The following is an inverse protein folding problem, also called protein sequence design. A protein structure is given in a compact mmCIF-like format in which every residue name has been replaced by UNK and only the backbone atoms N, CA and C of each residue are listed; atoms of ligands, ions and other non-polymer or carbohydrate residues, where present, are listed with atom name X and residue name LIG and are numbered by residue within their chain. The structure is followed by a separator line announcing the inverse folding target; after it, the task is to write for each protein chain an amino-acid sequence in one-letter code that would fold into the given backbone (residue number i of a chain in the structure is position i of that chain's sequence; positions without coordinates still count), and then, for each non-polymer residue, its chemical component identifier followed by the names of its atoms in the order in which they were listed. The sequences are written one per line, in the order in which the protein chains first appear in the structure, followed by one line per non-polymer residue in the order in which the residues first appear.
data_IF_887054475634
#
_entry.id   IF_887054475634
#
_cell.length_a   1.000
_cell.length_b   1.000
_cell.length_c   1.000
_cell.angle_alpha   90.00
_cell.angle_beta   90.00
_cell.angle_gamma   90.00
#
_symmetry.space_group_name_H-M   'P 1'
#
loop_
_entity.id
_entity.type
_entity.pdbx_description
1 polymer ?
#
# COMPACT_ATOMS: atom_id res chain seq x y z
N UNK A 1 -17.15 -10.21 -47.33
CA UNK A 1 -16.86 -11.15 -46.21
C UNK A 1 -15.03 -10.83 -46.08
N UNK A 2 -15.14 -9.76 -45.30
CA UNK A 2 -13.52 -10.35 -44.61
C UNK A 2 -13.37 -11.33 -43.47
N UNK A 3 -11.89 -11.71 -43.96
CA UNK A 3 -11.65 -13.11 -43.28
C UNK A 3 -11.18 -12.73 -41.83
N UNK A 4 -11.54 -14.05 -40.44
CA UNK A 4 -11.69 -13.96 -38.87
C UNK A 4 -9.99 -13.80 -39.14
N UNK A 5 -9.86 -12.78 -38.32
CA UNK A 5 -8.15 -12.43 -37.78
C UNK A 5 -7.99 -13.54 -36.66
N UNK A 6 -7.53 -14.84 -37.27
CA UNK A 6 -6.87 -15.32 -36.06
C UNK A 6 -6.10 -14.68 -35.09
N UNK A 7 -6.53 -14.24 -33.57
CA UNK A 7 -6.49 -13.82 -32.75
C UNK A 7 -5.80 -14.64 -31.49
N UNK A 8 -4.97 -15.47 -31.70
CA UNK A 8 -4.44 -16.46 -31.21
C UNK A 8 -3.25 -15.93 -30.63
N UNK A 9 -2.72 -15.81 -29.07
CA UNK A 9 -0.81 -15.39 -29.14
C UNK A 9 -0.68 -16.53 -29.05
N UNK A 10 0.35 -15.64 -29.64
CA UNK A 10 1.59 -16.56 -30.00
C UNK A 10 2.65 -17.48 -29.33
N UNK A 11 2.94 -18.72 -29.69
CA UNK A 11 3.87 -19.24 -28.50
C UNK A 11 5.06 -18.70 -27.88
N UNK A 12 5.44 -17.38 -28.18
CA UNK A 12 6.21 -16.51 -27.96
C UNK A 12 5.71 -15.94 -26.68
N UNK A 13 4.39 -15.15 -26.88
CA UNK A 13 2.90 -14.24 -26.02
C UNK A 13 3.24 -14.97 -24.53
N UNK A 14 2.72 -16.39 -25.54
CA UNK A 14 2.61 -17.70 -24.08
C UNK A 14 3.05 -17.92 -22.84
N UNK A 15 4.38 -18.02 -23.61
CA UNK A 15 5.33 -18.12 -22.87
C UNK A 15 5.90 -17.39 -22.05
N UNK A 16 6.32 -15.86 -23.08
CA UNK A 16 6.62 -14.69 -21.77
C UNK A 16 5.06 -14.36 -20.55
N UNK A 17 4.01 -14.34 -20.71
CA UNK A 17 3.05 -14.33 -19.95
C UNK A 17 3.19 -15.23 -18.92
N UNK A 18 3.60 -16.92 -19.11
CA UNK A 18 4.09 -17.76 -18.36
C UNK A 18 5.21 -17.27 -17.49
N UNK A 19 5.72 -16.99 -18.25
CA UNK A 19 7.45 -16.53 -17.28
C UNK A 19 7.24 -15.45 -16.30
N UNK A 20 5.81 -14.24 -16.69
CA UNK A 20 5.87 -13.15 -15.66
C UNK A 20 4.96 -14.18 -14.48
N UNK A 21 3.78 -14.40 -14.89
CA UNK A 21 3.32 -15.19 -13.77
C UNK A 21 4.19 -15.86 -12.83
N UNK A 22 4.72 -16.99 -13.46
CA UNK A 22 5.85 -17.81 -12.76
C UNK A 22 7.18 -16.68 -11.81
N UNK A 23 7.44 -16.00 -12.22
CA UNK A 23 8.24 -14.68 -11.75
C UNK A 23 7.56 -13.99 -11.13
N UNK A 24 6.22 -13.80 -10.79
CA UNK A 24 5.47 -13.06 -10.07
C UNK A 24 5.46 -13.78 -8.22
N UNK A 25 5.41 -15.36 -8.73
CA UNK A 25 4.35 -16.19 -7.68
C UNK A 25 6.13 -16.64 -7.27
N UNK A 26 6.73 -16.81 -7.75
CA UNK A 26 8.63 -16.87 -7.11
C UNK A 26 8.60 -15.42 -6.12
N UNK A 27 8.14 -14.42 -6.71
CA UNK A 27 8.47 -12.95 -5.25
C UNK A 27 7.56 -13.47 -4.22
N UNK A 28 6.40 -13.45 -4.93
CA UNK A 28 5.26 -13.55 -3.66
C UNK A 28 6.17 -15.18 -2.62
N UNK A 29 6.03 -16.27 -3.23
CA UNK A 29 7.02 -17.03 -2.53
C UNK A 29 7.74 -16.46 -1.72
N UNK A 30 9.02 -15.97 -2.19
CA UNK A 30 10.40 -15.55 -1.67
C UNK A 30 9.70 -14.44 -0.58
N UNK A 31 8.90 -13.99 -0.41
CA UNK A 31 8.10 -12.43 0.25
C UNK A 31 7.64 -13.37 1.65
N UNK A 32 6.83 -14.59 1.19
CA UNK A 32 5.90 -15.00 2.42
C UNK A 32 7.28 -15.95 3.17
N UNK A 33 8.19 -16.56 2.59
CA UNK A 33 9.56 -17.25 3.52
C UNK A 33 10.29 -15.87 4.31
N UNK A 34 10.71 -14.92 3.44
CA UNK A 34 11.10 -13.64 4.58
C UNK A 34 10.18 -13.70 5.57
N UNK A 35 8.93 -13.29 5.50
CA UNK A 35 8.41 -12.75 6.81
C UNK A 35 7.91 -14.53 7.93
N UNK A 36 7.78 -15.75 7.11
CA UNK A 36 7.77 -16.69 7.71
C UNK A 36 9.58 -16.74 8.64
N UNK A 37 10.54 -16.56 8.01
CA UNK A 37 12.19 -16.46 8.55
C UNK A 37 11.86 -15.72 9.99
N UNK A 38 11.37 -14.10 9.47
CA UNK A 38 11.45 -12.95 10.39
C UNK A 38 10.79 -13.26 11.59
N UNK A 39 8.97 -13.88 11.45
CA UNK A 39 8.24 -14.57 12.94
C UNK A 39 8.72 -15.28 13.51
N UNK A 40 9.72 -16.01 13.11
CA UNK A 40 9.86 -17.72 13.81
C UNK A 40 10.27 -17.06 15.39
N UNK A 41 10.75 -16.33 15.70
CA UNK A 41 11.44 -15.88 16.86
C UNK A 41 9.90 -15.92 17.87
N UNK A 42 9.13 -15.13 17.13
CA UNK A 42 7.32 -15.03 18.06
C UNK A 42 6.94 -16.24 18.18
N UNK A 43 6.73 -17.27 17.29
CA UNK A 43 6.00 -18.12 16.94
C UNK A 43 7.01 -19.57 18.01
N UNK A 44 8.26 -19.75 18.10
CA UNK A 44 8.77 -20.12 18.80
C UNK A 44 8.46 -19.82 20.72
N UNK A 45 8.24 -18.88 20.95
CA UNK A 45 8.53 -18.55 22.21
C UNK A 45 6.71 -18.34 22.66
N UNK A 46 5.84 -18.70 22.08
CA UNK A 46 4.67 -19.77 22.40
C UNK A 46 4.43 -20.78 21.44
N UNK A 47 5.17 -21.28 20.97
CA UNK A 47 5.20 -23.17 21.01
C UNK A 47 4.36 -23.57 21.72
N UNK A 48 3.06 -24.47 21.14
CA UNK A 48 2.10 -25.58 22.35
C UNK A 48 1.65 -24.43 23.09
N UNK A 49 1.40 -23.26 22.43
CA UNK A 49 -0.19 -22.70 23.49
C UNK A 49 -1.42 -22.72 22.16
N UNK A 50 -2.48 -22.82 23.28
CA UNK A 50 -3.83 -22.59 22.61
C UNK A 50 -3.96 -21.49 21.81
N UNK A 51 -5.05 -21.24 21.22
CA UNK A 51 -6.02 -20.22 20.60
C UNK A 51 -5.59 -19.25 21.70
N UNK A 52 -5.57 -18.07 21.19
CA UNK A 52 -5.63 -17.36 21.77
C UNK A 52 -7.36 -16.58 22.62
N UNK A 53 -7.67 -15.76 23.61
CA UNK A 53 -8.97 -15.56 23.63
C UNK A 53 -8.76 -14.01 23.84
N UNK A 54 -10.41 -13.23 23.52
CA UNK A 54 -10.14 -12.18 23.45
C UNK A 54 -9.83 -11.00 24.84
N UNK A 55 -9.73 -11.46 25.89
CA UNK A 55 -9.63 -11.39 27.20
C UNK A 55 -8.26 -10.77 27.13
N UNK A 56 -7.23 -11.36 25.97
CA UNK A 56 -6.17 -10.05 26.08
C UNK A 56 -5.86 -8.89 25.22
N UNK A 57 -5.20 -8.10 25.57
CA UNK A 57 -5.20 -7.05 24.71
C UNK A 57 -4.98 -6.76 23.59
N UNK A 58 -5.30 -5.74 22.39
CA UNK A 58 -5.05 -6.66 21.25
C UNK A 58 -4.11 -7.01 20.36
N UNK A 59 -3.39 -5.91 20.58
CA UNK A 59 -2.13 -6.18 20.17
C UNK A 59 -1.62 -7.76 20.15
N UNK A 60 -1.77 -8.06 22.12
CA UNK A 60 -1.22 -9.70 22.85
C UNK A 60 -1.87 -10.60 21.81
N UNK A 61 -3.21 -10.22 21.40
CA UNK A 61 -4.12 -11.22 21.24
C UNK A 61 -3.71 -11.39 19.47
N UNK A 62 -3.66 -10.43 18.86
CA UNK A 62 -2.77 -10.47 17.23
C UNK A 62 -1.26 -11.24 17.39
N UNK A 63 -0.27 -10.86 18.32
CA UNK A 63 0.81 -11.74 18.30
C UNK A 63 0.79 -13.43 18.65
N UNK A 64 -0.24 -13.59 19.49
CA UNK A 64 -0.46 -14.90 19.75
C UNK A 64 -0.59 -15.29 19.15
N UNK A 65 -2.20 -14.82 18.11
CA UNK A 65 -2.77 -15.61 16.86
C UNK A 65 -2.05 -15.83 16.01
N UNK A 66 -1.06 -14.87 15.55
CA UNK A 66 -0.03 -15.37 14.57
C UNK A 66 0.94 -16.11 15.07
N UNK A 67 0.93 -16.44 16.30
CA UNK A 67 2.24 -17.27 16.87
C UNK A 67 1.68 -18.87 16.76
N UNK A 68 -0.03 -18.91 17.12
CA UNK A 68 -0.84 -20.17 17.16
C UNK A 68 -0.79 -20.68 15.68
N UNK A 69 -1.38 -19.60 14.60
CA UNK A 69 -1.37 -19.90 13.32
C UNK A 69 -0.36 -20.53 12.38
N UNK A 70 0.45 -19.72 12.69
CA UNK A 70 1.99 -20.25 12.34
C UNK A 70 2.44 -21.82 11.97
N UNK A 71 2.00 -22.41 13.71
CA UNK A 71 2.13 -23.90 13.00
C UNK A 71 1.36 -24.40 12.47
N UNK A 72 0.33 -23.93 12.42
CA UNK A 72 -1.47 -24.89 11.44
C UNK A 72 -0.82 -24.28 9.68
N UNK A 73 0.02 -23.90 9.25
CA UNK A 73 0.24 -23.29 7.79
C UNK A 73 0.74 -24.12 7.26
N UNK A 74 0.72 -24.67 5.82
CA UNK A 74 0.65 -26.11 5.03
C UNK A 74 2.26 -26.04 5.81
N UNK A 75 2.35 -27.35 5.54
CA UNK A 75 4.36 -27.63 6.10
C UNK A 75 4.83 -26.80 7.24
N UNK A 76 4.03 -26.29 8.04
CA UNK A 76 4.81 -25.23 9.23
C UNK A 76 5.22 -25.46 9.56
N UNK A 77 6.02 -27.07 10.55
CA UNK A 77 7.38 -27.49 10.81
C UNK A 77 8.10 -27.81 10.15
N UNK A 78 8.22 -28.54 8.83
CA UNK A 78 9.27 -27.95 7.89
C UNK A 78 9.72 -26.69 7.32
N UNK A 79 8.84 -25.74 7.62
CA UNK A 79 8.91 -24.61 6.83
C UNK A 79 9.46 -23.71 8.37
N UNK A 80 9.06 -24.19 9.41
CA UNK A 80 9.92 -23.60 10.66
C UNK A 80 11.26 -24.13 10.66
N UNK A 81 11.53 -25.75 10.54
CA UNK A 81 12.90 -26.02 10.54
C UNK A 81 13.77 -25.39 9.23
N UNK A 82 13.56 -24.80 8.71
CA UNK A 82 14.03 -24.24 7.57
C UNK A 82 14.41 -22.66 7.97
N UNK A 83 13.48 -22.15 8.54
CA UNK A 83 13.14 -20.73 8.68
C UNK A 83 14.75 -20.81 10.39
N UNK A 84 14.49 -21.54 10.95
CA UNK A 84 15.61 -21.74 12.01
C UNK A 84 16.55 -22.04 11.76
N UNK A 85 17.37 -22.70 10.48
CA UNK A 85 18.53 -22.32 9.46
C UNK A 85 18.89 -21.47 8.86
N UNK A 86 18.13 -20.61 8.38
CA UNK A 86 18.17 -19.15 7.52
C UNK A 86 18.00 -18.38 8.48
N UNK A 87 17.27 -18.19 10.16
CA UNK A 87 17.48 -17.21 10.52
C UNK A 87 18.58 -16.72 11.54
N UNK A 88 19.66 -17.28 11.82
CA UNK A 88 21.39 -17.30 12.29
C UNK A 88 21.93 -16.23 11.39
N UNK A 89 21.88 -17.18 10.00
CA UNK A 89 22.73 -16.14 8.89
C UNK A 89 21.89 -15.02 8.24
N UNK A 90 20.34 -14.84 8.32
CA UNK A 90 19.84 -13.65 7.55
C UNK A 90 19.95 -12.71 8.44
N UNK A 91 19.49 -12.69 9.81
CA UNK A 91 19.58 -11.38 10.71
C UNK A 91 21.01 -11.17 10.83
N UNK A 92 22.15 -11.50 11.15
CA UNK A 92 23.33 -10.53 11.06
C UNK A 92 23.69 -10.19 10.01
N UNK A 93 23.63 -10.83 8.99
CA UNK A 93 23.18 -10.08 7.03
C UNK A 93 22.26 -8.79 7.33
N UNK A 94 21.12 -8.89 7.28
CA UNK A 94 20.51 -7.48 7.65
C UNK A 94 20.82 -6.62 8.58
N UNK A 95 21.45 -7.37 9.63
CA UNK A 95 21.44 -6.15 11.16
C UNK A 95 23.38 -5.32 10.67
N UNK A 96 23.92 -6.02 9.89
CA UNK A 96 25.06 -5.48 9.09
C UNK A 96 24.77 -4.48 7.99
N UNK A 97 23.43 -4.46 7.09
CA UNK A 97 23.19 -3.83 6.01
C UNK A 97 22.42 -2.75 6.19
N UNK A 98 21.66 -2.81 7.40
CA UNK A 98 21.20 -1.59 7.75
C UNK A 98 21.97 -0.49 8.81
N UNK A 99 22.76 -1.39 10.10
CA UNK A 99 23.37 -0.49 10.60
C UNK A 99 24.73 0.27 9.99
N UNK A 100 25.29 -0.23 8.99
CA UNK A 100 26.62 0.55 7.65
C UNK A 100 25.83 1.18 7.57
N UNK A 101 24.49 1.32 7.01
CA UNK A 101 23.99 2.24 6.40
C UNK A 101 22.93 3.46 6.88
N UNK A 102 22.70 3.10 8.31
CA UNK A 102 22.09 4.15 9.25
C UNK A 102 22.66 4.64 10.19
N UNK A 103 23.34 3.47 11.03
CA UNK A 103 24.08 3.93 12.73
C UNK A 103 24.74 4.93 12.84
N UNK A 104 25.84 5.57 12.12
CA UNK A 104 26.58 6.74 12.34
C UNK A 104 25.39 8.20 12.06
N UNK A 105 24.72 7.69 11.11
CA UNK A 105 23.83 9.04 11.22
C UNK A 105 22.72 9.24 12.29
N UNK A 106 22.36 7.85 12.78
CA UNK A 106 20.97 7.81 13.75
C UNK A 106 22.11 8.22 15.25
N UNK A 107 23.60 7.87 15.24
CA UNK A 107 23.98 8.14 16.52
C UNK A 107 24.31 9.85 16.75
N UNK A 108 24.79 10.31 15.34
CA UNK A 108 24.98 11.80 15.55
C UNK A 108 23.23 12.78 15.58
N UNK A 109 22.08 12.15 15.75
CA UNK A 109 21.04 12.52 15.44
C UNK A 109 20.34 12.36 17.25
N UNK A 110 20.27 11.51 17.80
CA UNK A 110 20.06 10.85 18.68
C UNK A 110 20.90 10.50 20.08
N UNK A 111 22.18 10.52 19.65
CA UNK A 111 23.07 10.20 20.78
C UNK A 111 23.26 8.76 21.27
N UNK A 112 22.55 8.06 20.55
CA UNK A 112 22.60 6.43 20.40
C UNK A 112 24.02 6.07 19.76
N UNK A 113 24.62 5.47 20.72
CA UNK A 113 25.56 4.55 19.91
C UNK A 113 25.70 3.45 18.81
N UNK A 114 26.45 3.68 17.70
CA UNK A 114 26.12 2.42 16.85
C UNK A 114 26.52 0.87 17.58
N UNK A 115 26.75 0.91 18.70
CA UNK A 115 26.73 -0.61 19.19
C UNK A 115 25.52 -0.60 20.14
N UNK A 116 25.03 0.49 20.16
CA UNK A 116 23.47 0.33 21.01
C UNK A 116 22.26 -0.08 20.10
N UNK A 117 22.69 0.35 18.98
CA UNK A 117 21.79 0.11 17.93
C UNK A 117 21.69 -0.94 17.04
N UNK A 118 23.07 -1.91 16.97
CA UNK A 118 23.29 -3.41 16.22
C UNK A 118 22.72 -4.16 17.60
N UNK A 119 23.11 -3.36 18.93
CA UNK A 119 22.46 -4.84 19.76
C UNK A 119 20.76 -4.57 20.29
N UNK A 120 20.13 -3.44 19.73
CA UNK A 120 19.16 -2.70 19.52
C UNK A 120 18.04 -3.66 18.44
N UNK A 121 18.83 -3.62 17.65
CA UNK A 121 18.13 -5.11 16.27
C UNK A 121 17.69 -6.12 16.49
N UNK A 122 18.81 -6.62 17.30
CA UNK A 122 19.30 -7.99 17.73
C UNK A 122 17.77 -7.89 18.72
N UNK A 123 18.03 -7.39 19.37
CA UNK A 123 17.35 -7.36 20.75
C UNK A 123 15.78 -7.46 19.76
N UNK A 124 15.24 -6.54 19.72
CA UNK A 124 14.21 -6.21 18.79
C UNK A 124 13.80 -7.73 17.94
N UNK A 125 14.12 -7.99 17.04
CA UNK A 125 14.73 -9.19 15.88
C UNK A 125 14.39 -10.67 17.57
N UNK A 126 14.86 -10.86 17.96
CA UNK A 126 14.85 -11.96 18.84
C UNK A 126 13.43 -11.78 19.95
N UNK A 127 12.75 -10.71 20.41
CA UNK A 127 11.93 -10.64 20.88
C UNK A 127 10.74 -10.42 21.02
N UNK A 128 10.42 -9.74 19.65
CA UNK A 128 9.34 -8.64 19.19
C UNK A 128 9.01 -9.64 17.71
N UNK A 129 10.20 -10.12 17.03
CA UNK A 129 9.91 -10.73 15.14
C UNK A 129 9.95 -9.20 15.09
N UNK A 130 10.57 -8.09 15.09
CA UNK A 130 10.70 -7.21 14.53
C UNK A 130 12.86 -6.87 13.95
N UNK A 131 12.20 -6.70 12.13
CA UNK A 131 12.94 -7.27 11.42
C UNK A 131 14.22 -5.65 11.46
N UNK A 132 15.18 -5.69 11.41
CA UNK A 132 16.58 -4.36 11.09
C UNK A 132 16.09 -3.42 10.50
N UNK A 133 14.87 -3.18 9.42
CA UNK A 133 14.45 -2.09 8.53
C UNK A 133 13.25 -1.62 9.59
N UNK A 134 12.38 -2.79 9.94
CA UNK A 134 11.64 -2.21 10.98
C UNK A 134 11.87 -1.48 12.23
N UNK A 135 13.33 -1.98 12.93
CA UNK A 135 13.86 -1.04 13.88
C UNK A 135 14.36 0.19 13.71
N UNK A 136 14.50 0.55 12.32
CA UNK A 136 14.85 2.07 11.85
C UNK A 136 13.83 2.68 11.31
N UNK A 137 12.87 1.99 10.99
CA UNK A 137 11.25 2.66 10.32
C UNK A 137 10.42 3.65 11.61
N UNK A 138 11.02 2.44 12.81
CA UNK A 138 9.56 2.76 13.58
C UNK A 138 10.63 3.46 15.21
N UNK A 139 11.93 3.78 14.60
CA UNK A 139 13.09 4.81 15.82
C UNK A 139 12.67 3.87 16.39
N UNK A 140 13.06 2.50 16.95
CA UNK A 140 13.31 1.76 18.11
C UNK A 140 14.83 2.18 18.64
N UNK A 141 15.59 2.62 18.12
CA UNK A 141 16.79 2.59 18.43
C UNK A 141 16.59 3.88 19.95
N UNK A 142 15.08 4.80 20.07
CA UNK A 142 15.05 5.63 20.63
C UNK A 142 14.15 4.47 22.07
N UNK A 143 14.44 4.84 23.35
CA UNK A 143 13.99 4.43 24.66
C UNK A 143 12.45 4.44 24.33
N UNK A 144 12.09 5.28 24.49
CA UNK A 144 10.35 5.58 24.70
C UNK A 144 9.78 4.93 23.62
N UNK A 145 10.52 4.48 22.43
CA UNK A 145 9.25 4.27 21.46
C UNK A 145 9.98 2.21 21.51
N UNK A 146 10.85 1.92 21.93
CA UNK A 146 11.67 0.48 22.70
C UNK A 146 10.85 -0.02 23.11
N UNK A 147 10.62 0.53 24.47
CA UNK A 147 9.58 0.18 25.75
C UNK A 147 8.02 0.21 24.79
N UNK A 148 7.71 0.04 23.69
CA UNK A 148 6.37 0.05 23.06
C UNK A 148 6.23 -1.02 21.93
N UNK A 149 7.54 -1.75 22.19
CA UNK A 149 8.07 -2.91 20.63
C UNK A 149 6.52 -3.60 20.81
N UNK A 150 6.25 -4.36 21.44
CA UNK A 150 5.28 -5.54 21.71
C UNK A 150 3.52 -5.00 21.74
N UNK A 151 3.27 -3.52 21.17
CA UNK A 151 2.25 -3.15 20.53
C UNK A 151 2.68 -2.75 18.98
N UNK A 152 3.49 -3.15 18.74
CA UNK A 152 3.92 -2.64 16.65
C UNK A 152 3.60 -3.99 16.27
N UNK A 153 2.65 -3.79 15.49
CA UNK A 153 1.89 -4.72 14.14
C UNK A 153 2.77 -5.07 12.79
N UNK A 154 3.22 -5.71 12.98
CA UNK A 154 4.12 -5.66 11.81
C UNK A 154 3.67 -6.82 10.25
N UNK A 155 4.20 -6.68 8.90
CA UNK A 155 3.66 -6.85 7.79
C UNK A 155 3.12 -8.72 8.12
N UNK A 156 4.26 -9.09 8.51
CA UNK A 156 4.33 -10.58 8.78
C UNK A 156 2.93 -11.45 9.82
N UNK A 157 2.67 -10.61 10.49
CA UNK A 157 1.16 -10.75 11.32
C UNK A 157 -0.04 -10.45 11.35
N UNK A 158 -0.26 -9.45 10.23
CA UNK A 158 -1.45 -9.18 9.84
C UNK A 158 -1.48 -9.15 8.51
N UNK A 159 -0.76 -9.01 7.53
CA UNK A 159 -0.69 -9.64 5.78
C UNK A 159 -0.51 -10.74 5.67
N UNK A 160 0.00 -11.60 6.39
CA UNK A 160 0.03 -13.08 6.79
C UNK A 160 -1.12 -13.81 7.01
N UNK A 161 -1.43 -14.76 8.35
CA UNK A 161 -2.38 -15.07 8.50
C UNK A 161 -3.81 -14.04 9.17
N UNK A 162 -3.30 -13.13 9.77
CA UNK A 162 -4.68 -12.05 10.24
C UNK A 162 -5.33 -12.06 8.92
N UNK A 163 -4.92 -11.21 7.98
CA UNK A 163 -5.46 -10.70 6.33
C UNK A 163 -5.87 -11.86 5.97
N UNK A 164 -5.46 -13.50 5.86
CA UNK A 164 -5.98 -14.10 4.85
C UNK A 164 -6.99 -14.94 5.55
N UNK A 165 -7.31 -14.32 6.96
CA UNK A 165 -8.80 -15.03 7.62
C UNK A 165 -9.45 -13.70 7.13
N UNK A 166 -9.17 -12.64 7.18
CA UNK A 166 -10.51 -11.16 6.63
C UNK A 166 -10.82 -10.81 5.26
N UNK A 167 -9.84 -11.63 4.43
CA UNK A 167 -10.44 -11.51 3.16
C UNK A 167 -11.67 -12.20 2.27
N UNK A 168 -12.25 -11.65 1.86
CA UNK A 168 -13.54 -11.96 1.41
C UNK A 168 -13.17 -13.63 0.66
N UNK A 169 -13.80 -14.64 0.51
CA UNK A 169 -13.98 -15.82 -0.47
C UNK A 169 -13.09 -15.39 -1.94
N UNK A 170 -12.50 -16.23 -2.35
CA UNK A 170 -12.38 -16.09 -3.83
C UNK A 170 -13.70 -16.02 -4.39
N UNK A 171 -13.49 -14.84 -5.64
CA UNK A 171 -14.63 -14.34 -6.27
C UNK A 171 -15.55 -13.60 -5.82
N UNK A 172 -16.03 -13.55 -4.39
CA UNK A 172 -16.86 -12.53 -4.21
C UNK A 172 -16.52 -11.23 -4.07
N UNK A 173 -15.57 -10.75 -4.61
CA UNK A 173 -15.24 -9.13 -5.19
C UNK A 173 -13.89 -9.21 -6.03
N UNK A 174 -13.97 -8.41 -7.13
CA UNK A 174 -12.89 -7.69 -7.50
C UNK A 174 -12.05 -6.52 -7.62
N UNK A 175 -11.80 -6.48 -6.12
CA UNK A 175 -11.38 -5.24 -6.06
C UNK A 175 -10.04 -4.32 -6.60
N UNK A 176 -8.92 -5.97 -6.32
CA UNK A 176 -7.93 -5.95 -7.33
C UNK A 176 -7.73 -5.74 -8.44
N UNK A 177 -8.72 -5.43 -9.58
CA UNK A 177 -9.24 -6.00 -10.72
C UNK A 177 -9.54 -4.36 -10.68
N UNK A 178 -8.61 -3.32 -11.41
CA UNK A 178 -8.97 -1.36 -11.08
C UNK A 178 -9.90 -1.44 -12.12
N UNK A 179 -10.52 -2.05 -13.25
CA UNK A 179 -11.61 -2.09 -14.26
C UNK A 179 -13.15 -2.83 -13.92
N UNK A 180 -12.94 -3.41 -12.79
CA UNK A 180 -14.57 -4.03 -11.90
C UNK A 180 -14.52 -2.95 -10.63
N UNK A 181 -13.37 -2.34 -10.15
CA UNK A 181 -13.42 -1.82 -8.94
C UNK A 181 -14.10 -0.64 -9.20
N UNK A 182 -13.45 -0.01 -10.64
CA UNK A 182 -13.95 1.32 -11.15
C UNK A 182 -15.66 1.14 -11.63
N UNK A 183 -16.12 0.05 -12.39
CA UNK A 183 -17.40 0.10 -12.51
C UNK A 183 -18.02 -0.17 -11.28
N UNK A 184 -17.72 -1.34 -10.51
CA UNK A 184 -18.90 -1.64 -8.72
C UNK A 184 -19.05 -0.41 -8.38
N UNK A 185 -17.76 0.26 -8.49
CA UNK A 185 -17.94 2.20 -7.23
C UNK A 185 -18.99 2.82 -8.47
N UNK A 186 -18.92 3.03 -9.19
CA UNK A 186 -19.97 3.62 -10.19
C UNK A 186 -21.94 3.46 -10.40
N UNK A 187 -21.40 1.49 -10.60
CA UNK A 187 -23.11 1.05 -9.96
C UNK A 187 -23.42 1.22 -8.32
N UNK A 188 -22.70 1.58 -7.66
CA UNK A 188 -22.77 1.48 -6.00
C UNK A 188 -22.69 3.14 -5.96
N UNK A 189 -22.94 4.21 -6.91
CA UNK A 189 -22.95 5.55 -6.61
C UNK A 189 -21.88 6.28 -5.72
N UNK A 190 -20.58 5.07 -5.81
CA UNK A 190 -18.97 5.50 -5.05
C UNK A 190 -18.56 6.27 -5.93
N UNK A 191 -17.95 7.45 -5.67
CA UNK A 191 -17.75 8.47 -6.58
C UNK A 191 -15.77 8.17 -6.17
N UNK A 192 -15.35 7.06 -7.28
CA UNK A 192 -14.29 6.65 -7.92
C UNK A 192 -13.75 7.00 -8.96
N UNK A 193 -12.16 7.31 -9.24
CA UNK A 193 -11.84 7.54 -10.34
C UNK A 193 -12.20 6.61 -11.67
N UNK A 194 -12.84 7.26 -12.78
CA UNK A 194 -13.54 5.91 -13.96
C UNK A 194 -12.59 5.63 -14.78
N UNK A 195 -12.37 5.04 -15.46
CA UNK A 195 -12.24 3.90 -16.64
C UNK A 195 -12.65 4.37 -17.84
N UNK A 196 -11.99 5.19 -18.31
CA UNK A 196 -12.27 5.83 -19.42
C UNK A 196 -12.24 4.61 -20.96
N UNK A 197 -10.79 4.11 -21.01
CA UNK A 197 -11.07 2.97 -22.17
C UNK A 197 -10.06 2.11 -21.75
N UNK A 198 -10.02 0.61 -21.92
CA UNK A 198 -9.45 -0.29 -21.57
C UNK A 198 -8.49 -1.27 -22.74
N UNK A 199 -7.26 -1.63 -23.06
CA UNK A 199 -6.70 -2.62 -23.88
C UNK A 199 -6.31 -3.49 -23.43
N UNK A 200 -6.30 -4.94 -24.66
CA UNK A 200 -5.70 -5.95 -23.88
C UNK A 200 -6.04 -7.06 -25.10
N UNK A 201 -4.84 -7.84 -25.41
CA UNK A 201 -4.15 -8.52 -26.87
C UNK A 201 -4.13 -7.43 -28.03
N UNK A 202 -3.52 -6.56 -28.02
CA UNK A 202 -3.41 -5.74 -28.99
C UNK A 202 -5.03 -4.81 -29.37
N UNK A 203 -5.79 -5.01 -28.81
CA UNK A 203 -6.81 -4.33 -28.99
C UNK A 203 -8.00 -3.33 -28.15
N UNK A 204 -8.53 -2.33 -28.07
CA UNK A 204 -9.59 -1.62 -27.45
C UNK A 204 -10.77 -2.80 -26.67
N UNK A 205 -11.18 -3.05 -25.51
CA UNK A 205 -11.89 -4.22 -25.22
C UNK A 205 -13.17 -2.91 -24.57
N UNK A 206 -14.61 -3.36 -25.13
CA UNK A 206 -15.49 -2.25 -24.72
C UNK A 206 -15.48 -2.41 -22.88
N UNK A 207 -16.19 -1.09 -22.46
CA UNK A 207 -16.20 -0.80 -21.30
C UNK A 207 -17.68 -1.02 -21.47
N UNK A 208 -18.32 -0.85 -20.02
CA UNK A 208 -19.73 -0.22 -19.73
C UNK A 208 -19.71 1.16 -19.88
N UNK A 209 -20.45 2.03 -20.78
CA UNK A 209 -20.61 3.74 -20.46
C UNK A 209 -19.44 3.86 -21.48
N UNK A 210 -18.70 2.96 -21.94
CA UNK A 210 -17.72 3.60 -22.56
C UNK A 210 -17.59 4.29 -24.21
N UNK A 211 -16.99 5.08 -24.36
CA UNK A 211 -16.25 6.04 -25.83
C UNK A 211 -15.83 4.97 -26.68
N UNK A 212 -16.13 4.95 -27.88
CA UNK A 212 -14.77 4.22 -28.79
C UNK A 212 -13.65 5.18 -29.14
N UNK A 213 -13.61 6.26 -28.17
CA UNK A 213 -12.97 7.71 -28.99
C UNK A 213 -12.23 8.16 -27.86
N UNK A 214 -11.03 8.29 -27.43
CA UNK A 214 -10.59 8.98 -26.13
C UNK A 214 -11.24 10.33 -26.08
N UNK A 215 -11.37 10.62 -24.76
CA UNK A 215 -11.73 11.89 -25.04
C UNK A 215 -10.83 13.18 -24.54
N UNK A 216 -11.06 14.64 -25.15
CA UNK A 216 -10.40 15.63 -25.20
C UNK A 216 -10.65 15.87 -23.51
N UNK A 217 -9.06 16.18 -23.25
CA UNK A 217 -8.52 16.34 -21.98
C UNK A 217 -7.10 15.25 -21.45
N UNK A 218 -6.64 15.55 -21.01
CA UNK A 218 -5.50 15.26 -20.31
C UNK A 218 -5.67 13.72 -19.56
N UNK A 219 -4.84 12.73 -19.91
CA UNK A 219 -4.90 11.38 -19.36
C UNK A 219 -4.23 10.82 -18.69
N UNK A 220 -4.30 9.76 -18.20
CA UNK A 220 -3.01 8.88 -17.16
C UNK A 220 -3.44 7.68 -17.84
N UNK A 221 -2.44 6.82 -17.86
CA UNK A 221 -2.28 5.79 -18.37
C UNK A 221 -1.58 4.84 -17.47
N UNK A 222 -2.53 3.19 -16.87
CA UNK A 222 -1.70 2.87 -15.81
C UNK A 222 -1.92 1.32 -16.54
N UNK A 223 -0.83 0.26 -16.28
CA UNK A 223 -1.44 -1.40 -16.31
C UNK A 223 -2.24 -2.05 -15.27
N UNK A 224 -3.36 -2.72 -15.91
CA UNK A 224 -4.51 -3.20 -15.31
C UNK A 224 -3.92 -3.80 -13.77
N UNK A 225 -3.10 -4.79 -14.16
CA UNK A 225 -2.55 -5.28 -12.91
C UNK A 225 -1.55 -5.21 -12.74
N UNK A 226 -0.89 -4.97 -11.32
CA UNK A 226 -0.07 -4.77 -10.47
C UNK A 226 0.32 -3.59 -9.66
N UNK A 227 1.20 -3.84 -9.01
CA UNK A 227 1.48 -2.37 -7.54
C UNK A 227 2.35 -1.70 -7.78
N UNK A 228 2.65 -0.57 -7.15
CA UNK A 228 4.26 0.37 -7.11
C UNK A 228 4.09 0.90 -8.51
N UNK A 229 3.25 1.83 -9.12
CA UNK A 229 3.27 2.63 -9.97
C UNK A 229 4.06 2.23 -11.47
N UNK A 230 4.68 1.47 -11.58
CA UNK A 230 5.54 1.26 -12.83
C UNK A 230 4.56 1.56 -13.84
N UNK A 231 5.12 1.60 -15.03
CA UNK A 231 4.87 2.05 -16.12
C UNK A 231 3.87 2.74 -16.53
N UNK A 232 3.39 3.23 -15.65
CA UNK A 232 2.82 4.79 -15.68
C UNK A 232 3.14 6.26 -16.19
N UNK A 233 1.79 6.23 -17.31
CA UNK A 233 2.47 7.48 -18.68
C UNK A 233 1.27 8.08 -18.17
N UNK A 234 1.86 9.88 -18.46
CA UNK A 234 1.19 11.25 -18.81
C UNK A 234 0.65 11.48 -20.25
N UNK A 235 -0.29 11.63 -20.10
CA UNK A 235 -0.75 12.82 -21.74
C UNK A 235 -1.54 13.73 -21.82
N UNK A 236 -0.70 14.90 -21.64
CA UNK A 236 -1.48 16.01 -21.90
C UNK A 236 -2.10 16.32 -23.07
N UNK A 237 -3.40 17.08 -22.97
CA UNK A 237 -4.16 17.72 -23.97
C UNK A 237 -3.64 18.75 -24.70
N UNK A 238 -3.38 18.94 -25.98
CA UNK A 238 -2.69 20.03 -26.70
C UNK A 238 -4.23 20.48 -27.49
N UNK A 239 -5.11 20.14 -27.92
CA UNK A 239 -6.10 20.33 -28.71
C UNK A 239 -6.24 19.43 -29.88
N UNK A 240 -7.55 19.75 -30.38
CA UNK A 240 -7.71 19.26 -31.62
C UNK A 240 -6.80 17.18 -31.42
N UNK A 241 -7.30 16.99 -30.88
CA UNK A 241 -7.49 15.33 -30.37
C UNK A 241 -5.64 14.83 -30.56
N UNK A 242 -4.82 15.84 -30.12
CA UNK A 242 -3.16 15.85 -29.63
C UNK A 242 -3.00 15.77 -28.48
N UNK A 243 -2.08 14.77 -28.03
CA UNK A 243 -1.72 14.62 -26.64
C UNK A 243 -0.20 14.71 -26.68
N UNK A 244 0.29 15.07 -25.41
CA UNK A 244 1.86 15.20 -25.37
C UNK A 244 2.64 14.15 -24.29
N UNK A 245 3.25 13.66 -24.04
CA UNK A 245 3.51 12.34 -23.51
C UNK A 245 5.15 13.50 -22.30
N UNK A 246 5.05 12.78 -20.98
CA UNK A 246 6.47 13.37 -20.57
C UNK A 246 7.68 13.77 -21.43
N UNK A 247 7.96 12.56 -22.29
CA UNK A 247 9.72 13.01 -22.69
C UNK A 247 8.79 14.17 -24.26
N UNK A 248 8.21 14.45 -24.43
CA UNK A 248 7.69 15.75 -25.13
C UNK A 248 7.24 14.77 -26.62
N UNK A 249 7.20 13.47 -26.74
CA UNK A 249 6.78 12.95 -28.36
C UNK A 249 4.97 13.69 -28.03
N UNK A 250 4.28 14.38 -29.36
CA UNK A 250 3.01 14.48 -29.69
C UNK A 250 2.79 13.27 -30.49
N UNK A 251 1.41 13.00 -29.92
CA UNK A 251 0.26 11.43 -31.09
C UNK A 251 -0.97 12.24 -31.00
N UNK A 252 -0.91 12.54 -32.33
CA UNK A 252 -2.73 12.26 -32.86
C UNK A 252 -3.59 11.31 -31.87
N UNK A 253 -4.68 11.27 -31.54
CA UNK A 253 -5.81 10.25 -31.01
C UNK A 253 -5.72 9.06 -31.55
N UNK A 254 -5.66 8.72 -32.68
CA UNK A 254 -5.61 7.59 -33.14
C UNK A 254 -4.70 7.05 -33.11
N UNK A 255 -2.96 7.72 -33.10
CA UNK A 255 -1.88 7.10 -32.74
C UNK A 255 -1.59 6.74 -31.36
N UNK A 256 -2.01 7.29 -30.73
CA UNK A 256 -2.09 7.26 -29.20
C UNK A 256 -2.83 5.78 -28.81
N UNK A 257 -4.07 5.49 -29.47
CA UNK A 257 -4.74 4.36 -29.33
C UNK A 257 -4.01 3.49 -30.36
N UNK A 258 -3.52 3.34 -31.38
CA UNK A 258 -2.41 2.25 -31.68
C UNK A 258 -1.38 1.92 -30.89
N UNK A 259 -0.81 3.16 -30.60
CA UNK A 259 0.31 2.95 -29.37
C UNK A 259 0.11 1.82 -28.29
N UNK A 260 -1.34 2.19 -27.47
CA UNK A 260 -1.95 1.58 -26.48
C UNK A 260 -2.22 -0.18 -27.04
N UNK A 261 -3.06 0.36 -28.10
CA UNK A 261 -3.34 -1.37 -28.89
C UNK A 261 -2.06 -1.99 -29.06
N UNK A 262 -0.87 -1.50 -29.35
CA UNK A 262 0.21 -2.64 -29.54
C UNK A 262 1.25 -3.14 -28.00
N UNK A 263 0.92 -2.03 -27.69
CA UNK A 263 1.77 -2.20 -25.69
C UNK A 263 0.41 -3.01 -25.29
N UNK A 264 -0.38 -3.35 -25.40
CA UNK A 264 -1.57 -4.00 -24.82
C UNK A 264 -1.28 -5.71 -25.47
N UNK A 265 -0.10 -5.57 -26.03
CA UNK A 265 0.08 -7.17 -26.67
C UNK A 265 1.05 -8.09 -25.88
N UNK A 266 1.74 -6.57 -24.58
CA UNK A 266 2.31 -7.80 -23.90
C UNK A 266 1.55 -7.76 -22.60
N UNK A 267 0.82 -6.24 -21.91
CA UNK A 267 0.25 -6.01 -20.89
C UNK A 267 -0.88 -5.41 -20.98
N UNK A 268 -1.53 -5.92 -20.09
CA UNK A 268 -3.25 -5.24 -20.08
C UNK A 268 -3.37 -3.52 -19.45
N UNK A 269 -3.56 -2.78 -20.18
CA UNK A 269 -3.73 -1.20 -19.51
C UNK A 269 -4.92 -0.92 -19.71
N UNK A 270 -5.04 0.05 -19.01
CA UNK A 270 -6.76 1.27 -19.10
C UNK A 270 -5.78 2.76 -19.01
N UNK A 271 -6.83 3.52 -19.28
CA UNK A 271 -7.26 4.86 -19.43
C UNK A 271 -7.80 5.73 -18.26
N UNK A 272 -7.34 6.69 -17.65
CA UNK A 272 -8.26 7.28 -17.10
C UNK A 272 -7.82 9.31 -16.97
N UNK A 273 -8.70 9.54 -16.58
CA UNK A 273 -8.65 11.45 -16.38
C UNK A 273 -7.15 11.16 -15.75
N UNK A 274 -6.53 12.29 -16.42
CA UNK A 274 -5.09 12.79 -15.09
C UNK A 274 -5.75 13.72 -14.20
N UNK A 275 -5.92 13.24 -12.93
CA UNK A 275 -6.94 14.38 -11.64
C UNK A 275 -5.78 15.35 -11.53
N UNK A 276 -6.08 16.76 -10.95
CA UNK A 276 -5.26 17.27 -10.08
C UNK A 276 -5.67 17.86 -8.84
N UNK A 277 -4.80 17.82 -8.16
CA UNK A 277 -5.08 18.18 -6.93
C UNK A 277 -5.86 19.68 -6.46
N UNK A 278 -6.96 19.51 -5.30
CA UNK A 278 -7.16 20.57 -4.75
C UNK A 278 -5.86 21.65 -4.90
N UNK A 279 -6.57 23.17 -5.24
CA UNK A 279 -5.41 24.18 -5.09
C UNK A 279 -4.76 24.38 -3.82
N UNK A 280 -5.54 24.16 -2.55
CA UNK A 280 -4.82 24.48 -1.46
C UNK A 280 -4.05 23.70 -1.46
N UNK A 281 -3.56 22.40 -1.82
CA UNK A 281 -2.28 21.35 -2.17
C UNK A 281 -1.06 21.71 -2.93
N UNK A 282 -1.42 22.60 -3.90
CA UNK A 282 -0.46 23.08 -4.62
C UNK A 282 1.19 23.42 -4.65
N UNK A 283 1.19 24.30 -3.34
CA UNK A 283 2.67 24.40 -2.97
C UNK A 283 3.14 23.37 -2.03
N UNK A 284 2.47 22.02 -1.66
CA UNK A 284 3.16 20.96 -1.17
C UNK A 284 2.75 19.85 -1.62
N UNK A 285 3.35 19.95 -3.16
CA UNK A 285 2.85 18.99 -4.23
C UNK A 285 3.92 19.10 -5.30
N UNK A 286 4.39 18.44 -5.43
CA UNK A 286 5.43 17.99 -6.71
C UNK A 286 4.49 18.43 -7.92
N UNK A 287 2.87 18.27 -7.91
CA UNK A 287 2.41 18.00 -9.35
C UNK A 287 1.55 16.75 -9.53
N UNK A 288 2.43 16.03 -8.87
CA UNK A 288 1.61 14.37 -8.59
C UNK A 288 0.68 14.74 -7.93
N UNK A 289 -0.52 13.49 -8.10
CA UNK A 289 -1.67 13.65 -7.51
C UNK A 289 -1.46 12.84 -6.05
N UNK A 290 -1.68 13.52 -4.93
CA UNK A 290 -1.37 13.46 -3.51
C UNK A 290 -3.04 12.86 -2.80
N UNK A 291 -2.38 11.90 -2.18
CA UNK A 291 -3.83 10.96 -1.60
C UNK A 291 -3.78 11.00 -0.34
N UNK A 292 -4.58 10.29 0.76
CA UNK A 292 -4.92 10.30 1.88
C UNK A 292 -5.01 8.40 1.95
N UNK A 293 -4.50 7.85 2.40
CA UNK A 293 -4.43 6.59 3.17
C UNK A 293 -4.98 6.72 4.13
N UNK A 294 -6.43 5.76 3.99
CA UNK A 294 -7.55 6.36 5.19
C UNK A 294 -7.95 4.48 4.86
N UNK A 295 -8.04 4.15 6.53
CA UNK A 295 -8.00 2.38 6.69
C UNK A 295 -9.66 3.01 7.54
N UNK A 296 -10.31 1.77 6.53
CA UNK A 296 -11.92 1.66 7.32
C UNK A 296 -11.74 0.22 7.82
N UNK A 297 -12.36 -0.01 8.69
CA UNK A 297 -12.10 -1.55 9.30
C UNK A 297 -13.59 -1.63 9.44
N UNK A 298 -14.14 -3.02 9.62
CA UNK A 298 -15.63 -3.19 9.34
C UNK A 298 -15.83 -3.60 11.56
N UNK A 299 -16.49 -2.50 11.81
CA UNK A 299 -16.50 -2.41 13.61
C UNK A 299 -17.14 -3.73 14.17
N UNK A 300 -17.88 -3.83 15.70
CA UNK A 300 -18.49 -5.01 16.49
C UNK A 300 -19.90 -4.85 15.57
N UNK A 301 -20.50 -3.86 15.48
CA UNK A 301 -21.73 -4.07 15.04
C UNK A 301 -21.74 -4.43 13.15
N UNK A 302 -20.73 -4.43 12.82
CA UNK A 302 -20.42 -5.01 10.88
C UNK A 302 -21.03 -4.04 10.10
N UNK A 303 -20.38 -2.09 10.82
CA UNK A 303 -20.68 -1.40 10.10
C UNK A 303 -18.63 -0.94 9.64
N UNK A 304 -18.70 -0.32 8.48
CA UNK A 304 -17.36 0.25 8.08
C UNK A 304 -17.46 1.39 8.77
N UNK A 305 -16.19 1.77 9.51
CA UNK A 305 -15.49 2.36 10.20
C UNK A 305 -13.98 3.03 10.06
N UNK A 306 -13.46 4.40 10.14
CA UNK A 306 -12.64 4.90 9.99
C UNK A 306 -11.56 4.96 11.31
N UNK A 307 -10.39 4.07 10.92
CA UNK A 307 -9.99 3.91 12.05
C UNK A 307 -8.23 4.84 12.15
N UNK A 308 -7.50 5.30 10.84
CA UNK A 308 -6.31 5.68 10.83
C UNK A 308 -6.58 6.60 9.32
N UNK A 309 -5.55 7.58 9.36
CA UNK A 309 -5.40 8.54 8.30
C UNK A 309 -4.14 8.98 7.96
N UNK A 310 -3.28 8.52 7.05
CA UNK A 310 -1.63 9.14 6.85
C UNK A 310 -2.03 10.02 5.65
N UNK A 311 -1.62 10.92 5.29
CA UNK A 311 -1.82 11.95 4.11
C UNK A 311 -0.25 11.60 3.51
N UNK A 312 0.20 11.97 2.40
CA UNK A 312 0.97 11.39 1.15
C UNK A 312 1.30 12.23 0.13
N UNK A 313 2.40 12.76 0.36
CA UNK A 313 3.19 13.68 -0.45
C UNK A 313 4.31 13.33 -1.63
N UNK A 314 4.37 13.20 -2.75
CA UNK A 314 5.53 13.07 -3.59
C UNK A 314 6.52 14.19 -3.78
N UNK A 315 7.46 13.19 -3.39
CA UNK A 315 8.87 14.48 -3.24
C UNK A 315 9.83 14.13 -4.71
N UNK A 316 10.41 15.34 -4.98
CA UNK A 316 11.46 14.97 -6.46
C UNK A 316 10.53 15.03 -7.57
N UNK A 317 11.23 13.95 -8.45
CA UNK A 317 10.35 13.78 -9.77
C UNK A 317 9.41 13.05 -9.65
N UNK A 318 9.14 12.33 -8.95
CA UNK A 318 8.15 11.01 -8.70
C UNK A 318 6.73 11.55 -8.98
N UNK A 319 6.50 10.70 -10.50
CA UNK A 319 4.77 11.09 -10.61
C UNK A 319 3.52 10.01 -9.70
N UNK A 320 3.63 9.61 -8.77
CA UNK A 320 3.24 9.39 -8.09
C UNK A 320 3.75 9.34 -6.42
N UNK A 321 2.94 9.79 -5.62
CA UNK A 321 3.00 10.01 -4.04
C UNK A 321 3.07 8.52 -3.16
N UNK A 322 3.91 7.42 -3.82
CA UNK A 322 3.99 6.12 -2.73
C UNK A 322 5.66 6.65 -2.40
N UNK A 323 4.80 6.43 -1.01
CA UNK A 323 5.28 6.23 0.48
C UNK A 323 6.64 5.02 0.58
N UNK A 324 6.59 4.18 -0.46
CA UNK A 324 7.90 2.94 -0.46
C UNK A 324 8.69 3.59 -1.52
N UNK A 325 8.47 4.65 -2.18
CA UNK A 325 9.16 5.00 -3.44
C UNK A 325 9.84 6.15 -3.59
N UNK A 326 9.73 6.31 -1.77
CA UNK A 326 10.60 7.61 -1.54
C UNK A 326 9.74 9.20 -1.76
N UNK A 327 8.52 9.22 -1.28
CA UNK A 327 7.29 10.16 -0.87
C UNK A 327 7.08 10.20 0.50
N UNK A 328 6.63 11.78 1.11
CA UNK A 328 6.42 11.87 2.29
C UNK A 328 5.72 11.42 2.97
N UNK A 329 5.15 11.09 4.33
CA UNK A 329 3.90 11.07 4.57
C UNK A 329 3.40 11.09 6.24
N UNK A 330 2.27 11.90 6.55
CA UNK A 330 2.08 12.63 7.84
C UNK A 330 0.90 12.01 8.36
N UNK A 331 0.61 12.15 9.33
CA UNK A 331 -0.86 11.52 9.97
C UNK A 331 -1.79 12.78 9.88
N UNK A 332 -2.62 12.07 9.64
CA UNK A 332 -4.24 12.84 9.78
C UNK A 332 -4.93 12.68 10.44
N UNK A 333 -5.18 13.84 11.52
CA UNK A 333 -6.39 13.58 12.99
C UNK A 333 -7.17 13.64 12.56
N UNK A 334 -7.96 12.54 12.90
CA UNK A 334 -9.54 11.83 12.13
C UNK A 334 -10.51 13.32 12.09
N UNK A 335 -10.35 13.29 13.34
CA UNK A 335 -11.85 14.44 13.58
C UNK A 335 -11.93 15.63 12.86
N UNK A 336 -10.38 16.19 12.75
CA UNK A 336 -10.34 17.35 12.51
C UNK A 336 -9.51 18.10 10.78
N UNK A 337 -9.06 16.49 10.47
CA UNK A 337 -8.20 17.03 8.81
C UNK A 337 -6.86 17.36 8.87
N UNK A 338 -6.90 17.61 10.27
CA UNK A 338 -4.99 18.59 10.19
C UNK A 338 -4.24 17.64 10.62
N UNK A 339 -2.86 18.28 9.96
CA UNK A 339 -1.57 17.53 9.31
C UNK A 339 -0.68 17.97 10.35
N UNK A 340 0.60 17.22 10.84
CA UNK A 340 1.43 17.30 11.41
C UNK A 340 2.90 17.26 10.67
N UNK A 341 3.69 16.82 11.34
CA UNK A 341 4.78 16.60 10.51
C UNK A 341 5.32 15.75 9.87
N UNK A 342 5.65 15.13 8.87
CA UNK A 342 5.97 14.45 7.60
C UNK A 342 7.31 13.57 8.20
N UNK A 343 7.35 12.34 7.20
CA UNK A 343 9.01 11.90 7.00
C UNK A 343 8.38 10.73 5.78
N UNK A 344 9.42 10.48 5.12
CA UNK A 344 9.61 9.35 4.55
C UNK A 344 9.54 7.73 5.24
N UNK A 345 9.64 6.68 5.07
CA UNK A 345 9.44 5.62 4.86
C UNK A 345 10.45 5.30 6.18
N UNK A 346 11.72 6.17 6.61
CA UNK A 346 12.68 6.28 7.63
C UNK A 346 13.63 4.60 7.54
N UNK A 347 14.18 4.08 6.35
CA UNK A 347 14.62 2.77 6.07
C UNK A 347 16.13 3.37 6.18
N UNK A 348 16.25 4.58 5.76
CA UNK A 348 17.16 5.68 5.51
C UNK A 348 17.33 6.87 5.97
N UNK A 349 18.44 7.48 6.58
CA UNK A 349 18.65 8.52 7.45
C UNK A 349 18.45 9.75 6.46
N UNK A 350 18.18 9.13 5.23
CA UNK A 350 18.49 10.91 4.33
C UNK A 350 17.15 11.81 4.24
N UNK A 351 16.08 11.78 4.77
CA UNK A 351 14.93 13.21 4.41
C UNK A 351 14.68 13.23 6.03
N UNK A 352 13.93 12.15 6.97
CA UNK A 352 14.33 12.56 8.64
C UNK A 352 12.73 13.20 8.53
N UNK A 353 12.13 13.60 9.64
CA UNK A 353 11.38 14.58 9.84
C UNK A 353 11.07 16.09 9.02
N UNK A 354 10.20 16.60 8.85
CA UNK A 354 9.70 17.73 8.04
C UNK A 354 8.45 18.42 8.51
N UNK A 355 8.80 19.64 8.97
CA UNK A 355 7.11 20.58 8.71
C UNK A 355 7.09 21.09 7.52
N UNK A 356 8.05 20.91 6.75
CA UNK A 356 8.52 21.65 4.98
C UNK A 356 8.36 20.84 4.54
N UNK A 357 7.95 21.41 2.90
CA UNK A 357 8.07 20.21 1.83
C UNK A 357 9.27 20.53 1.10
N UNK A 358 9.86 19.27 0.82
CA UNK A 358 11.53 19.75 0.80
C UNK A 358 11.71 20.63 -0.49
N UNK A 359 10.64 20.41 -1.59
CA UNK A 359 11.41 21.33 -2.97
C UNK A 359 10.55 22.25 -2.96
N UNK A 360 9.40 22.90 -2.41
CA UNK A 360 8.60 24.53 -2.18
C UNK A 360 9.25 25.25 -1.34
N UNK A 361 9.30 24.52 0.01
CA UNK A 361 9.55 25.13 1.24
C UNK A 361 9.00 25.47 2.35
N UNK A 362 7.05 25.00 1.34
CA UNK A 362 5.98 25.32 1.78
C UNK A 362 5.51 24.69 2.99
N UNK A 363 5.30 25.14 3.92
CA UNK A 363 5.01 24.55 5.65
C UNK A 363 3.28 24.19 5.53
N UNK A 364 3.47 22.37 5.97
CA UNK A 364 2.58 21.83 5.91
C UNK A 364 2.05 21.19 7.20
N UNK A 365 3.12 21.47 8.41
CA UNK A 365 2.64 21.23 9.55
C UNK A 365 1.74 22.21 10.28
N UNK A 366 0.68 21.73 10.75
CA UNK A 366 -0.61 21.90 11.36
C UNK A 366 -2.10 22.59 10.14
N UNK A 367 -2.12 22.57 9.28
CA UNK A 367 -3.12 22.95 8.25
C UNK A 367 -3.87 21.53 8.19
N UNK A 368 -5.25 22.01 7.60
CA UNK A 368 -6.25 21.13 7.53
C UNK A 368 -6.75 20.67 6.37
N UNK A 369 -6.79 19.49 5.98
CA UNK A 369 -6.56 18.95 4.72
C UNK A 369 -8.46 19.14 3.80
N UNK A 370 -8.23 19.88 2.34
CA UNK A 370 -9.36 20.44 2.27
C UNK A 370 -10.14 19.44 1.76
N UNK A 371 -11.87 19.33 2.04
CA UNK A 371 -12.98 18.47 1.84
C UNK A 371 -12.77 17.01 2.96
N UNK A 372 -11.84 17.63 4.23
CA UNK A 372 -11.50 16.23 5.12
C UNK A 372 -12.60 15.47 5.29
N UNK A 373 -14.11 15.95 5.95
CA UNK A 373 -15.23 15.49 6.04
C UNK A 373 -16.06 14.70 5.06
N UNK A 374 -15.72 14.72 3.47
CA UNK A 374 -16.14 14.40 2.55
C UNK A 374 -15.47 13.06 2.43
N UNK A 375 -14.25 13.68 2.81
CA UNK A 375 -13.08 12.02 2.20
C UNK A 375 -13.08 10.97 3.45
N UNK A 376 -13.66 11.55 4.52
CA UNK A 376 -14.13 9.88 5.98
C UNK A 376 -15.40 10.04 5.31
N UNK A 377 -16.74 10.28 4.55
CA UNK A 377 -17.57 10.17 4.38
C UNK A 377 -17.90 8.55 3.26
N UNK A 378 -16.88 9.33 2.22
CA UNK A 378 -16.89 8.73 0.66
C UNK A 378 -16.09 7.58 1.35
N UNK A 379 -14.99 7.34 1.99
CA UNK A 379 -14.29 6.09 2.58
C UNK A 379 -15.27 5.10 2.95
N UNK A 380 -16.04 5.59 4.20
CA UNK A 380 -16.74 4.80 4.81
C UNK A 380 -17.91 4.00 3.26
N UNK A 381 -18.83 5.01 2.96
CA UNK A 381 -19.73 4.60 1.89
C UNK A 381 -18.83 3.41 0.51
N UNK A 382 -17.44 4.20 0.65
CA UNK A 382 -16.66 3.05 -0.85
C UNK A 382 -16.64 1.86 0.16
N UNK A 383 -16.30 1.35 1.59
CA UNK A 383 -16.06 0.22 2.25
C UNK A 383 -17.81 -0.45 2.20
N UNK A 384 -18.97 0.58 2.34
CA UNK A 384 -20.49 -0.23 2.54
C UNK A 384 -20.51 -0.84 1.47
N UNK A 385 -19.98 -0.40 0.16
CA UNK A 385 -20.20 -1.05 -1.11
C UNK A 385 -19.35 -2.29 -1.22
N UNK A 386 -18.53 -2.94 -0.32
CA UNK A 386 -17.77 -4.27 0.15
C UNK A 386 -18.14 -4.89 1.15
N UNK A 387 -18.90 -5.19 1.35
CA UNK A 387 -19.51 -6.12 2.34
C UNK A 387 -18.92 -7.18 2.94
N UNK A 388 -18.50 -8.35 2.21
CA UNK A 388 -17.63 -8.99 2.70
C UNK A 388 -15.77 -8.87 2.88
N UNK A 389 -15.63 -7.50 2.77
CA UNK A 389 -14.22 -6.97 3.12
C UNK A 389 -14.59 -6.25 4.67
N UNK A 390 -13.61 -7.00 5.41
CA UNK A 390 -13.32 -6.77 6.91
C UNK A 390 -12.84 -5.03 7.20
N UNK A 391 -11.25 -5.26 6.31
CA UNK A 391 -10.39 -3.86 6.20
C UNK A 391 -10.00 -3.70 5.09
N UNK A 392 -10.18 -2.45 4.14
CA UNK A 392 -9.48 -1.24 3.29
C UNK A 392 -8.91 -0.18 3.95
N UNK A 393 -7.72 -0.26 2.93
CA UNK A 393 -7.14 1.09 2.55
C UNK A 393 -7.24 1.69 1.64
N UNK A 394 -8.28 2.67 1.65
CA UNK A 394 -8.43 3.65 0.42
C UNK A 394 -7.49 4.80 -0.09
N UNK A 395 -6.81 4.75 -0.82
CA UNK A 395 -6.17 6.18 -1.44
C UNK A 395 -7.66 7.07 -1.73
N UNK A 396 -7.28 8.18 -1.53
CA UNK A 396 -8.46 9.07 -1.48
C UNK A 396 -7.99 10.80 -2.35
N UNK A 397 -7.97 11.02 -3.16
CA UNK A 397 -7.64 12.21 -4.05
C UNK A 397 -8.39 13.41 -3.30
N UNK A 398 -8.19 14.68 -3.39
CA UNK A 398 -8.78 15.99 -2.85
C UNK A 398 -8.56 16.50 -4.08
N UNK A 399 -9.94 16.95 -4.74
CA UNK A 399 -9.83 18.03 -6.05
C UNK A 399 -10.21 18.81 -5.89
N UNK A 400 -10.60 20.02 -6.98
CA UNK A 400 -11.12 20.91 -6.63
C UNK A 400 -12.48 20.97 -6.26
N UNK A 401 -13.17 19.91 -6.57
CA UNK A 401 -14.59 19.70 -6.58
C UNK A 401 -15.39 18.73 -6.06
N UNK A 402 -14.29 18.18 -4.67
CA UNK A 402 -14.51 17.29 -3.54
C UNK A 402 -13.26 16.06 -3.61
N UNK A 403 -14.09 15.14 -2.81
CA UNK A 403 -13.00 13.82 -2.86
C UNK A 403 -12.96 12.53 -3.96
N UNK A 404 -12.37 11.96 -3.81
CA UNK A 404 -12.28 11.05 -5.49
C UNK A 404 -11.78 9.34 -4.78
N UNK A 405 -11.91 8.57 -4.67
CA UNK A 405 -11.32 7.18 -4.60
C UNK A 405 -10.41 6.86 -5.38
N UNK A 406 -8.98 6.61 -5.63
CA UNK A 406 -8.48 6.26 -6.53
C UNK A 406 -8.23 4.66 -6.57
N UNK A 407 -7.91 3.77 -5.53
CA UNK A 407 -8.04 2.87 -5.35
C UNK A 407 -8.28 2.10 -3.96
N UNK A 408 -8.85 1.05 -3.95
CA UNK A 408 -8.80 0.17 -2.52
C UNK A 408 -8.14 -0.58 -2.45
N UNK A 409 -7.52 -0.76 -1.01
CA UNK A 409 -6.54 -1.82 -0.97
C UNK A 409 -7.24 -3.17 0.20
N UNK A 410 -7.03 -3.87 -0.02
CA UNK A 410 -7.97 -5.24 0.55
C UNK A 410 -7.01 -5.71 1.44
N UNK A 411 -5.41 -5.46 1.77
CA UNK A 411 -4.49 -5.94 2.55
C UNK A 411 -3.83 -5.05 2.71
N UNK A 412 -4.53 -4.31 3.63
CA UNK A 412 -3.67 -2.53 3.71
C UNK A 412 -2.23 -2.73 4.90
N UNK A 413 -1.10 -2.15 3.95
CA UNK A 413 0.12 -2.08 5.41
C UNK A 413 -0.53 -0.83 6.46
N UNK A 414 0.33 -1.27 7.62
CA UNK A 414 -0.29 -0.60 8.64
C UNK A 414 1.54 0.29 8.99
N UNK A 415 1.85 -0.32 8.65
CA UNK A 415 3.58 0.31 9.05
C UNK A 415 3.34 1.64 8.11
N UNK A 416 2.81 2.74 7.09
CA UNK A 416 2.57 4.17 6.89
C UNK A 416 2.14 4.65 8.18
N UNK A 417 0.58 3.84 8.95
CA UNK A 417 0.36 4.69 9.61
C UNK A 417 0.63 4.80 10.91
N UNK A 418 1.89 3.16 11.34
CA UNK A 418 2.47 3.31 12.31
C UNK A 418 3.86 4.09 12.83
N UNK A 419 4.42 4.40 11.13
CA UNK A 419 5.56 5.67 10.96
C UNK A 419 5.06 6.75 11.15
N UNK A 420 3.67 7.40 10.37
CA UNK A 420 3.42 8.46 10.62
C UNK A 420 2.65 9.15 11.30
N UNK A 421 2.40 8.14 11.95
CA UNK A 421 1.54 8.52 13.49
C UNK A 421 2.29 8.77 14.63
N UNK A 422 3.69 8.18 14.38
CA UNK A 422 4.89 8.03 15.13
C UNK A 422 4.34 7.25 16.19
N UNK A 423 3.86 5.70 16.16
CA UNK A 423 3.79 5.26 17.05
C UNK A 423 3.19 3.79 17.15
N UNK A 424 2.87 2.62 17.63
CA UNK A 424 2.67 1.69 17.52
C UNK A 424 0.73 0.97 16.98
N UNK A 425 0.65 0.40 16.06
CA UNK A 425 -0.92 0.50 15.79
C UNK A 425 -1.70 -0.45 16.92
N UNK A 426 -1.38 -1.33 17.71
CA UNK A 426 -1.68 -2.22 18.75
C UNK A 426 -2.52 -1.57 20.04
N UNK A 427 -1.91 -0.07 19.80
CA UNK A 427 -3.01 0.94 21.10
C UNK A 427 -3.98 1.30 20.41
N UNK A 428 -4.28 1.55 18.94
CA UNK A 428 -5.12 2.39 18.29
C UNK A 428 -6.42 1.42 17.65
N UNK A 429 -7.28 2.24 17.55
CA UNK A 429 -8.41 1.70 17.16
C UNK A 429 -8.82 0.33 15.85
N UNK A 430 -7.68 0.23 15.06
CA UNK A 430 -7.93 -0.82 14.03
C UNK A 430 -7.48 -2.20 14.60
N UNK A 431 -6.43 -1.88 15.73
CA UNK A 431 -5.75 -3.47 16.23
C UNK A 431 -7.01 -3.98 17.32
N UNK A 432 -8.17 -2.83 17.85
CA UNK A 432 -9.51 -3.55 18.82
C UNK A 432 -10.28 -4.65 17.39
N UNK A 433 -10.40 -3.74 16.24
CA UNK A 433 -11.58 -4.47 15.31
C UNK A 433 -10.68 -5.40 14.85
N UNK A 434 -9.25 -5.54 14.24
CA UNK A 434 -8.66 -6.46 14.29
C UNK A 434 -8.50 -7.68 14.57
N UNK A 435 -8.37 -7.72 15.80
CA UNK A 435 -8.64 -8.38 17.22
C UNK A 435 -10.03 -8.79 16.99
N UNK A 436 -11.14 -8.51 17.22
CA UNK A 436 -12.64 -9.10 16.85
C UNK A 436 -12.33 -9.60 16.27
N UNK A 437 -12.50 -8.98 14.34
CA UNK A 437 -12.99 -9.92 13.35
C UNK A 437 -12.11 -11.16 13.05
N UNK A 438 -11.34 -11.30 13.68
CA UNK A 438 -10.06 -12.38 13.33
C UNK A 438 -10.74 -13.26 14.23
N UNK A 439 -10.75 -13.31 15.88
CA UNK A 439 -11.68 -13.94 16.49
C UNK A 439 -12.97 -14.47 16.19
N UNK A 440 -13.49 -13.43 15.52
CA UNK A 440 -15.02 -14.29 14.93
C UNK A 440 -15.17 -15.17 13.95
N UNK A 441 -13.76 -14.87 13.15
CA UNK A 441 -13.72 -15.39 11.94
C UNK A 441 -12.91 -16.98 12.08
N UNK A 442 -11.71 -17.11 13.21
CA UNK A 442 -10.90 -17.87 13.47
C UNK A 442 -11.30 -19.38 13.99
#
# INVERSE_FOLDING_TARGET
MPAPQDNSLSLGDRLTTLKGAAWKALLVAGEGFAYMVAGLPMALRRAFRGKPTLALPPAEYLHRHYAWRYWQLPWGPVRAVAAAIAWPIALPVAVFIFARRNARAIAQRSGVSPLAQVMGQVDMAARFAIAPFWFYMFELHLAERRKRAQLYLTAHETIGPAYSLLQPPPGADGMDDKIWFAEHCHEQGVRAVPVLMHFSRGERRPLKGGSDVLPDGDLFVKPRSGSGGHRMERWDFLGEGRYRNAHGDVLTRDQLMEKLARQSLKDDFLVQPRLANHPALDDISNGALATVRLLTCRNEQGRAEATNAAFRMAIGNSVVDNFHQGGLATAVNLQTGQIGIASDIGIRPDVGWRDTHPVSGARFAGRTLPHWAEVMALAVKAHEAFPERVVVGWDVAMLADGAMIIEGNGKPDLDIHQRAERGPAGESRIAHLLAHNVDKRS
#
